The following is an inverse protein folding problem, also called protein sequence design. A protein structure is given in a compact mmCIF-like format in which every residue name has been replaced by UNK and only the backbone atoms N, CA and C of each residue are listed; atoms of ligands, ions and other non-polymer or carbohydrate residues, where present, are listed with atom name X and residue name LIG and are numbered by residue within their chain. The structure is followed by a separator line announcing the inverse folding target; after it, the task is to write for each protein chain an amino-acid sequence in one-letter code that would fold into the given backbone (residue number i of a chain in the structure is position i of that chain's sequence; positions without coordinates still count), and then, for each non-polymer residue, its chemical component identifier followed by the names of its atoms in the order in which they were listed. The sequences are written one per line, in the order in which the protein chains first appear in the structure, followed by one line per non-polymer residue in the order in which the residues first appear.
data_IF_406440107695
#
_entry.id   IF_406440107695
#
_cell.length_a   1.000
_cell.length_b   1.000
_cell.length_c   1.000
_cell.angle_alpha   90.00
_cell.angle_beta   90.00
_cell.angle_gamma   90.00
#
_symmetry.space_group_name_H-M   'P 1'
#
loop_
_entity.id
_entity.type
_entity.pdbx_description
1 polymer ?
#
# COMPACT_ATOMS: atom_id res chain seq x y z
N UNK A 1 7.92 -23.10 -12.54
CA UNK A 1 8.48 -22.28 -11.89
C UNK A 1 9.03 -22.25 -10.08
N UNK A 2 9.07 -23.49 -10.10
CA UNK A 2 9.79 -24.21 -8.93
C UNK A 2 10.91 -24.46 -8.10
N UNK A 3 12.30 -24.14 -9.61
CA UNK A 3 13.53 -24.34 -8.75
C UNK A 3 14.46 -22.85 -8.07
N UNK A 4 13.45 -22.24 -7.44
CA UNK A 4 14.27 -20.80 -7.05
C UNK A 4 13.77 -20.71 -5.44
N UNK A 5 12.90 -21.45 -5.42
CA UNK A 5 12.77 -20.93 -3.79
C UNK A 5 13.91 -22.20 -2.85
N UNK A 6 14.44 -23.41 -3.47
CA UNK A 6 14.96 -23.97 -2.90
C UNK A 6 16.63 -23.64 -2.33
N UNK A 7 17.00 -22.68 -3.44
CA UNK A 7 18.19 -21.88 -3.05
C UNK A 7 18.40 -20.67 -2.14
N UNK A 8 17.36 -20.44 -1.62
CA UNK A 8 16.77 -19.34 -0.10
C UNK A 8 17.49 -20.09 1.24
N UNK A 9 16.86 -21.30 1.25
CA UNK A 9 16.58 -22.03 2.61
C UNK A 9 17.92 -22.73 2.51
N UNK A 10 18.95 -23.16 1.67
CA UNK A 10 20.16 -23.56 2.08
C UNK A 10 21.37 -22.22 2.36
N UNK A 11 21.16 -20.99 2.27
CA UNK A 11 21.63 -19.65 2.48
C UNK A 11 21.49 -19.29 4.26
N UNK A 12 20.10 -19.68 4.91
CA UNK A 12 19.75 -19.34 5.81
C UNK A 12 20.18 -20.47 7.14
N UNK A 13 20.30 -21.78 6.42
CA UNK A 13 20.65 -22.41 7.40
C UNK A 13 22.71 -22.38 7.73
N UNK A 14 23.19 -22.22 6.94
CA UNK A 14 24.95 -22.06 6.87
C UNK A 14 25.06 -20.65 7.32
N UNK A 15 24.39 -19.67 7.85
CA UNK A 15 24.02 -18.03 8.15
C UNK A 15 24.13 -18.62 10.03
N UNK A 16 22.85 -19.43 10.24
CA UNK A 16 22.51 -19.92 11.43
C UNK A 16 23.69 -20.43 12.02
N UNK A 17 24.37 -21.42 11.71
CA UNK A 17 25.71 -22.36 12.33
C UNK A 17 26.67 -21.16 12.58
N UNK A 18 27.13 -20.23 11.86
CA UNK A 18 28.30 -19.06 11.91
C UNK A 18 27.65 -18.28 13.30
N UNK A 19 26.45 -17.80 13.30
CA UNK A 19 26.23 -17.05 14.95
C UNK A 19 26.18 -17.66 15.69
N UNK A 20 26.26 -19.53 15.77
CA UNK A 20 26.44 -20.15 17.10
C UNK A 20 27.88 -20.48 17.71
N UNK A 21 29.11 -20.07 16.46
CA UNK A 21 29.86 -20.65 16.93
C UNK A 21 30.71 -19.61 17.54
N UNK A 22 30.53 -17.71 17.61
CA UNK A 22 30.97 -16.58 18.03
C UNK A 22 30.56 -16.48 19.42
N UNK A 23 29.40 -17.09 20.08
CA UNK A 23 28.81 -17.14 21.62
C UNK A 23 29.67 -16.97 22.14
N UNK A 24 30.16 -18.64 22.51
CA UNK A 24 31.40 -19.38 23.54
C UNK A 24 32.31 -18.89 23.72
N UNK A 25 32.74 -17.60 23.38
CA UNK A 25 34.69 -17.56 23.34
C UNK A 25 34.57 -15.83 24.62
N UNK A 26 33.73 -15.44 25.00
CA UNK A 26 33.56 -14.37 25.89
C UNK A 26 32.61 -14.13 27.56
N UNK A 27 33.44 -15.06 28.38
CA UNK A 27 32.94 -14.43 29.43
C UNK A 27 34.04 -14.66 30.10
N UNK A 28 34.82 -13.56 31.31
CA UNK A 28 35.27 -13.41 32.14
C UNK A 28 35.50 -11.83 32.72
N UNK A 29 35.43 -11.37 33.89
CA UNK A 29 35.93 -9.82 34.49
C UNK A 29 35.51 -8.88 34.04
N UNK A 30 34.79 -7.98 34.79
CA UNK A 30 34.67 -7.86 36.36
C UNK A 30 34.20 -6.45 36.67
N UNK A 31 33.81 -6.66 38.21
CA UNK A 31 32.96 -6.09 38.84
C UNK A 31 32.78 -4.24 39.30
N UNK A 32 31.92 -3.92 39.42
CA UNK A 32 31.02 -2.50 39.80
C UNK A 32 32.14 -1.57 39.87
N UNK A 33 31.76 -0.73 38.89
CA UNK A 33 31.95 0.77 38.82
C UNK A 33 30.66 1.91 38.94
N UNK A 34 30.07 2.54 39.54
CA UNK A 34 28.76 3.58 39.58
C UNK A 34 29.16 4.26 38.39
N UNK A 35 29.27 4.33 37.22
CA UNK A 35 29.64 5.58 36.77
C UNK A 35 28.18 5.91 35.61
N UNK A 36 27.17 7.11 35.82
CA UNK A 36 26.19 7.66 35.12
C UNK A 36 26.26 7.14 33.59
N UNK A 37 25.45 7.00 33.19
CA UNK A 37 25.04 6.45 31.55
C UNK A 37 25.16 8.07 31.26
N UNK A 38 26.26 7.91 29.99
CA UNK A 38 26.32 9.47 29.20
C UNK A 38 25.95 9.20 28.24
N UNK A 39 24.91 8.28 27.92
CA UNK A 39 24.07 8.39 26.74
C UNK A 39 22.69 8.99 26.52
N UNK A 40 23.32 10.23 26.38
CA UNK A 40 22.18 10.53 25.91
C UNK A 40 21.17 10.51 24.11
N UNK A 41 20.47 9.74 24.20
CA UNK A 41 19.63 9.21 23.01
C UNK A 41 19.37 10.41 21.71
N UNK A 42 20.55 9.56 21.08
CA UNK A 42 19.85 10.99 19.39
C UNK A 42 18.61 11.13 18.94
N UNK A 43 17.96 11.74 18.95
CA UNK A 43 16.77 11.90 18.37
C UNK A 43 16.58 11.47 17.56
N UNK A 44 15.65 10.38 17.31
CA UNK A 44 15.02 9.87 16.27
C UNK A 44 14.28 10.97 15.55
N UNK A 45 14.79 11.37 14.02
CA UNK A 45 13.72 12.50 13.31
C UNK A 45 13.28 11.68 12.44
N UNK A 46 11.87 12.24 12.18
CA UNK A 46 10.77 11.98 11.37
C UNK A 46 10.61 12.82 10.37
N UNK A 47 11.11 12.67 8.89
CA UNK A 47 10.75 13.41 8.03
C UNK A 47 9.02 13.97 8.02
N UNK A 48 8.23 12.93 8.30
CA UNK A 48 6.80 14.03 8.16
C UNK A 48 6.06 13.11 9.63
N UNK A 49 4.83 13.33 9.82
CA UNK A 49 3.63 12.78 10.75
C UNK A 49 3.44 11.55 10.52
N UNK A 50 3.67 11.09 8.98
CA UNK A 50 2.80 9.58 8.32
C UNK A 50 4.42 8.94 8.81
N UNK A 51 5.10 9.53 8.39
CA UNK A 51 6.67 8.31 8.87
C UNK A 51 6.38 7.99 10.72
N UNK A 52 6.19 9.22 11.45
CA UNK A 52 6.01 9.16 13.13
C UNK A 52 4.67 8.42 13.17
N UNK A 53 3.83 7.92 12.78
CA UNK A 53 2.27 7.26 12.64
C UNK A 53 2.80 5.87 12.36
N UNK A 54 4.06 5.48 10.81
CA UNK A 54 3.64 4.17 11.07
C UNK A 54 4.74 3.41 11.64
N UNK A 55 5.75 4.00 12.63
CA UNK A 55 6.36 3.41 13.06
C UNK A 55 5.71 2.04 14.30
N UNK A 56 4.54 2.39 14.85
CA UNK A 56 3.65 1.92 15.45
C UNK A 56 3.16 0.69 14.86
N UNK A 57 3.04 0.56 13.46
CA UNK A 57 2.59 -0.94 12.91
C UNK A 57 3.80 -1.49 12.36
N UNK A 58 4.74 -0.91 12.09
CA UNK A 58 6.36 -1.57 12.09
C UNK A 58 7.16 -2.65 13.10
N UNK A 59 6.74 -1.76 14.53
CA UNK A 59 6.81 -2.26 15.17
C UNK A 59 6.04 -3.37 15.63
N UNK A 60 4.82 -3.70 15.73
CA UNK A 60 3.91 -4.46 15.80
C UNK A 60 3.95 -5.32 15.13
N UNK A 61 4.35 -4.95 13.39
CA UNK A 61 4.67 -6.50 12.99
C UNK A 61 5.40 -8.00 13.53
N UNK A 62 6.37 -7.24 14.12
CA UNK A 62 6.72 -8.77 15.19
C UNK A 62 6.60 -9.42 16.26
N UNK A 63 5.03 -8.35 16.32
CA UNK A 63 4.13 -9.49 17.36
C UNK A 63 3.29 -10.74 16.70
N UNK A 64 3.46 -10.85 15.17
CA UNK A 64 3.28 -11.68 14.65
C UNK A 64 3.73 -12.94 14.91
N UNK A 65 5.25 -12.76 14.92
CA UNK A 65 6.39 -14.14 14.99
C UNK A 65 6.27 -14.70 16.23
N UNK A 66 5.80 -13.55 17.69
CA UNK A 66 5.48 -13.96 19.37
C UNK A 66 4.25 -14.88 19.06
N UNK A 67 3.54 -14.34 18.56
CA UNK A 67 2.34 -15.04 18.56
C UNK A 67 2.15 -16.31 17.56
N UNK A 68 3.05 -16.80 16.38
CA UNK A 68 3.11 -17.60 15.84
C UNK A 68 3.67 -18.85 16.95
N UNK A 69 5.14 -18.53 17.64
CA UNK A 69 6.23 -18.83 18.60
C UNK A 69 5.45 -19.55 19.38
N UNK A 70 4.49 -18.77 20.16
CA UNK A 70 3.30 -19.20 20.92
C UNK A 70 2.52 -20.55 21.30
N UNK A 71 1.81 -20.15 19.91
CA UNK A 71 1.02 -21.47 19.65
C UNK A 71 1.97 -22.82 19.04
N UNK A 72 3.00 -22.62 18.31
CA UNK A 72 4.18 -23.46 18.29
C UNK A 72 4.52 -23.95 19.45
N UNK A 73 4.64 -23.43 20.54
CA UNK A 73 5.11 -24.04 21.73
C UNK A 73 3.89 -24.80 22.83
N UNK A 74 2.38 -24.40 22.57
CA UNK A 74 1.19 -24.91 22.78
C UNK A 74 1.18 -26.16 22.02
N UNK A 75 0.83 -26.36 20.64
CA UNK A 75 1.25 -27.65 19.49
C UNK A 75 2.30 -28.38 20.38
N UNK A 76 3.29 -28.54 20.72
CA UNK A 76 4.08 -29.11 21.54
C UNK A 76 3.89 -30.18 22.74
N UNK A 77 3.08 -29.36 23.44
CA UNK A 77 2.48 -29.65 24.32
C UNK A 77 3.34 -29.68 25.45
N UNK A 78 4.22 -29.00 25.73
CA UNK A 78 5.68 -29.01 26.35
C UNK A 78 5.51 -26.92 27.30
N UNK A 79 5.04 -27.51 28.83
CA UNK A 79 5.26 -26.88 29.12
C UNK A 79 6.03 -25.80 29.29
N UNK A 80 6.99 -26.03 29.61
CA UNK A 80 8.62 -25.13 29.75
C UNK A 80 8.78 -24.27 28.00
N UNK A 81 8.23 -25.41 27.42
CA UNK A 81 8.57 -24.53 25.77
C UNK A 81 7.37 -23.24 25.83
N UNK A 82 5.93 -23.26 26.32
CA UNK A 82 5.53 -22.46 26.62
C UNK A 82 5.78 -21.21 27.73
N UNK A 83 5.61 -21.55 28.72
CA UNK A 83 6.08 -20.44 29.62
C UNK A 83 7.86 -19.77 29.29
N UNK A 84 8.89 -20.44 28.21
CA UNK A 84 9.85 -19.92 27.81
C UNK A 84 9.12 -18.78 26.87
N UNK A 85 8.26 -19.33 25.98
CA UNK A 85 7.68 -18.20 24.72
C UNK A 85 6.92 -17.23 25.25
N UNK A 86 6.37 -17.58 26.05
CA UNK A 86 5.31 -16.38 27.00
C UNK A 86 6.51 -15.16 27.33
N UNK A 87 7.59 -16.16 28.19
CA UNK A 87 8.46 -14.84 29.07
C UNK A 87 9.18 -14.03 27.80
N UNK A 88 9.19 -14.76 26.40
CA UNK A 88 10.03 -14.00 25.21
C UNK A 88 8.88 -12.82 24.90
N UNK A 89 7.98 -13.34 24.28
CA UNK A 89 7.00 -12.23 23.93
C UNK A 89 6.83 -11.04 24.98
N UNK A 90 6.59 -11.68 26.29
CA UNK A 90 6.54 -10.56 27.11
C UNK A 90 8.09 -9.29 27.16
N UNK A 91 8.96 -9.73 27.12
CA UNK A 91 9.94 -8.82 27.52
C UNK A 91 9.96 -8.26 25.78
N UNK A 92 9.88 -8.78 24.73
CA UNK A 92 9.76 -8.05 23.30
C UNK A 92 8.69 -7.18 23.28
N UNK A 93 7.80 -7.09 23.92
CA UNK A 93 6.31 -6.14 23.97
C UNK A 93 7.29 -4.47 24.99
N UNK A 94 8.32 -5.18 25.56
CA UNK A 94 8.47 -3.91 26.80
C UNK A 94 9.26 -3.19 26.13
N UNK A 95 10.55 -3.95 25.02
CA UNK A 95 11.39 -2.95 24.09
C UNK A 95 10.61 -2.49 23.26
N UNK A 96 9.36 -3.27 22.73
CA UNK A 96 8.77 -2.33 22.47
C UNK A 96 8.13 -0.67 22.21
N UNK A 97 8.01 -1.28 23.52
CA UNK A 97 7.04 0.19 24.10
C UNK A 97 8.52 1.15 24.81
N UNK A 98 9.64 0.38 24.69
CA UNK A 98 10.58 1.75 24.93
C UNK A 98 11.07 2.06 23.77
N UNK A 99 10.73 1.06 22.59
CA UNK A 99 11.29 1.81 21.66
C UNK A 99 10.09 3.38 20.90
N UNK A 100 8.76 3.28 21.21
CA UNK A 100 7.90 4.10 21.13
C UNK A 100 8.06 5.25 22.13
N UNK A 101 8.68 5.12 23.55
CA UNK A 101 9.53 5.79 24.27
C UNK A 101 10.03 6.78 23.51
N UNK A 102 11.57 6.31 22.95
CA UNK A 102 12.07 7.19 22.48
C UNK A 102 11.86 7.78 21.24
N UNK A 103 10.78 8.10 20.71
CA UNK A 103 10.31 8.45 19.27
C UNK A 103 9.85 9.79 19.97
N UNK A 104 9.85 9.82 21.38
CA UNK A 104 9.58 11.61 21.41
C UNK A 104 7.93 11.81 20.91
N UNK A 105 8.15 13.23 21.57
CA UNK A 105 6.75 14.12 20.94
C UNK A 105 6.49 14.11 19.51
N UNK A 106 5.76 14.28 18.58
CA UNK A 106 5.91 14.81 17.46
C UNK A 106 5.10 16.66 17.38
N UNK A 107 6.24 17.13 17.29
CA UNK A 107 5.49 18.71 17.25
C UNK A 107 5.08 19.03 18.62
N UNK A 108 5.63 18.52 19.28
CA UNK A 108 5.35 18.58 20.73
C UNK A 108 3.85 17.99 21.37
N UNK A 109 3.08 17.31 21.03
CA UNK A 109 1.56 16.58 21.09
C UNK A 109 2.89 15.17 20.84
N UNK A 110 2.58 14.63 22.36
CA UNK A 110 2.99 13.46 22.64
C UNK A 110 1.76 12.37 22.76
N UNK A 111 0.59 12.50 21.67
CA UNK A 111 -0.92 11.87 22.36
C UNK A 111 -0.98 10.70 21.63
N UNK A 112 -0.60 10.43 20.06
CA UNK A 112 0.15 8.80 19.81
C UNK A 112 0.91 8.34 19.87
N UNK A 113 2.16 9.18 20.96
CA UNK A 113 3.39 7.99 21.58
C UNK A 113 2.14 7.86 23.12
N UNK A 114 1.58 8.40 23.80
CA UNK A 114 0.66 7.92 24.56
C UNK A 114 -0.39 6.66 24.53
N UNK A 115 -1.06 6.66 23.43
CA UNK A 115 -1.59 5.78 23.10
C UNK A 115 -0.97 4.31 22.67
N UNK A 116 0.11 4.48 22.08
CA UNK A 116 0.91 3.73 21.45
C UNK A 116 1.57 2.77 23.00
N UNK A 117 2.24 3.67 23.82
CA UNK A 117 2.37 2.70 25.13
C UNK A 117 1.66 2.16 25.79
N UNK A 118 0.11 2.51 26.01
CA UNK A 118 -0.96 2.08 26.63
C UNK A 118 -1.42 0.83 25.88
N UNK A 119 -1.52 0.90 24.16
CA UNK A 119 -1.58 -0.23 23.77
C UNK A 119 -0.51 -1.72 23.83
N UNK A 120 0.42 -1.16 24.06
CA UNK A 120 1.72 -2.09 24.20
C UNK A 120 1.42 -2.63 25.72
N UNK A 121 1.31 -2.00 26.74
CA UNK A 121 1.06 -2.56 27.95
C UNK A 121 -0.46 -2.91 27.89
N UNK A 122 -1.54 -2.79 27.47
CA UNK A 122 -2.60 -3.50 27.56
C UNK A 122 -2.54 -5.04 26.77
N UNK A 123 -1.75 -5.32 25.74
CA UNK A 123 -0.93 -6.57 25.30
C UNK A 123 -0.47 -7.37 26.57
N UNK A 124 0.71 -6.53 27.08
CA UNK A 124 1.72 -7.22 28.11
C UNK A 124 0.28 -8.12 29.24
N UNK A 125 -0.80 -7.30 29.34
CA UNK A 125 -1.83 -7.30 29.98
C UNK A 125 -2.56 -8.83 29.90
N UNK A 126 -3.10 -8.42 28.63
CA UNK A 126 -3.62 -9.69 28.38
C UNK A 126 -2.57 -11.46 28.43
N UNK A 127 -1.74 -11.08 27.84
CA UNK A 127 -0.63 -12.47 27.94
C UNK A 127 -0.73 -12.64 29.65
N UNK A 128 -0.70 -11.65 30.33
CA UNK A 128 -1.25 -12.16 32.12
C UNK A 128 -2.00 -12.40 32.25
N UNK A 129 -2.94 -12.06 31.88
CA UNK A 129 -4.40 -12.29 32.37
C UNK A 129 -5.58 -13.50 31.70
N UNK A 130 -4.85 -13.42 30.31
CA UNK A 130 -5.53 -13.92 29.36
C UNK A 130 -4.45 -15.25 28.52
N UNK A 131 -3.84 -15.19 27.80
CA UNK A 131 -2.95 -15.93 26.96
C UNK A 131 -2.43 -17.36 27.84
N UNK A 132 -1.94 -16.65 29.29
CA UNK A 132 -1.37 -17.12 30.21
C UNK A 132 -2.48 -18.49 30.78
N UNK A 133 -3.67 -17.87 31.00
CA UNK A 133 -4.69 -18.70 31.52
C UNK A 133 -5.14 -19.95 30.40
N UNK A 134 -5.13 -19.14 29.23
CA UNK A 134 -5.72 -20.20 27.97
C UNK A 134 -4.58 -21.32 28.08
N UNK A 135 -3.10 -21.12 27.88
CA UNK A 135 -2.15 -22.01 28.11
C UNK A 135 -2.71 -23.27 28.95
N UNK A 136 -2.32 -22.31 30.32
CA UNK A 136 -2.65 -23.59 31.42
C UNK A 136 -3.66 -24.90 31.08
N UNK A 137 -4.89 -23.97 30.41
CA UNK A 137 -6.56 -24.33 30.18
C UNK A 137 -5.90 -25.09 29.44
N UNK A 138 -5.31 -25.25 28.65
CA UNK A 138 -4.96 -25.80 26.98
C UNK A 138 -4.01 -27.10 27.79
N UNK A 139 -2.63 -27.01 28.19
CA UNK A 139 -1.93 -27.68 28.83
C UNK A 139 -2.92 -28.94 29.74
N UNK A 140 -3.73 -28.59 30.65
CA UNK A 140 -4.56 -30.08 31.13
C UNK A 140 -5.72 -30.12 31.02
N UNK A 141 -6.22 -29.75 29.59
CA UNK A 141 -7.26 -29.77 28.80
C UNK A 141 -8.58 -29.82 29.74
N UNK A 142 -8.72 -28.47 29.98
CA UNK A 142 -9.63 -27.86 31.23
C UNK A 142 -11.07 -27.36 30.15
N UNK A 143 -11.87 -27.70 30.85
CA UNK A 143 -12.96 -27.91 30.28
C UNK A 143 -13.69 -26.34 29.91
N UNK A 144 -12.80 -25.34 30.30
CA UNK A 144 -13.36 -23.88 29.89
C UNK A 144 -12.28 -23.15 29.17
N UNK A 145 -11.47 -24.17 28.22
CA UNK A 145 -10.21 -23.73 27.72
C UNK A 145 -10.67 -22.90 26.40
N UNK A 146 -11.90 -23.01 25.70
CA UNK A 146 -12.59 -22.58 24.71
C UNK A 146 -12.69 -21.18 25.11
N UNK A 147 -13.58 -20.85 26.56
CA UNK A 147 -14.03 -19.48 26.71
C UNK A 147 -12.62 -18.10 26.83
N UNK A 148 -11.70 -19.11 27.17
CA UNK A 148 -10.10 -18.66 27.88
C UNK A 148 -9.80 -17.97 26.86
N UNK A 149 -10.02 -18.78 25.34
CA UNK A 149 -9.34 -18.29 24.12
C UNK A 149 -10.01 -17.39 23.55
N UNK A 150 -10.91 -17.35 23.39
CA UNK A 150 -12.15 -16.74 22.74
C UNK A 150 -11.86 -15.03 23.68
N UNK A 151 -11.74 -15.12 24.70
CA UNK A 151 -11.71 -13.84 25.54
C UNK A 151 -9.95 -13.10 25.46
N UNK A 152 -9.37 -14.33 24.82
CA UNK A 152 -7.69 -13.99 24.75
C UNK A 152 -7.66 -12.99 23.53
N UNK A 153 -8.75 -13.30 22.29
CA UNK A 153 -8.65 -13.59 21.29
C UNK A 153 -9.62 -11.85 20.83
N UNK A 154 -10.49 -12.16 22.00
CA UNK A 154 -11.33 -10.43 21.59
C UNK A 154 -10.80 -9.81 22.09
N UNK A 155 -9.52 -9.92 23.42
CA UNK A 155 -8.77 -9.07 24.01
C UNK A 155 -7.93 -8.21 22.55
N UNK A 156 -7.45 -9.05 21.84
CA UNK A 156 -6.81 -8.43 20.86
C UNK A 156 -7.19 -7.76 20.20
N UNK A 157 -8.15 -7.69 19.27
CA UNK A 157 -9.04 -7.46 18.16
C UNK A 157 -9.33 -6.31 18.66
N UNK A 158 -9.78 -6.20 19.75
CA UNK A 158 -10.19 -4.55 20.94
C UNK A 158 -9.20 -3.64 20.82
N UNK A 159 -7.90 -4.09 21.00
CA UNK A 159 -6.47 -3.35 21.46
C UNK A 159 -6.30 -2.98 19.57
N UNK A 160 -6.40 -3.43 18.98
CA UNK A 160 -6.22 -3.42 17.49
C UNK A 160 -7.04 -2.09 17.08
N UNK A 161 -8.11 -2.47 17.10
CA UNK A 161 -8.96 -1.17 16.70
C UNK A 161 -9.08 0.08 17.48
N UNK A 162 -8.38 0.19 18.84
CA UNK A 162 -8.55 1.14 19.55
C UNK A 162 -7.12 2.18 19.18
N UNK A 163 -5.91 1.25 18.61
CA UNK A 163 -4.88 2.10 18.35
C UNK A 163 -4.93 2.79 16.62
N UNK A 164 -5.95 2.01 15.95
CA UNK A 164 -5.98 2.02 14.77
C UNK A 164 -6.85 3.40 14.86
N UNK A 165 -7.63 4.01 15.44
CA UNK A 165 -8.54 4.81 15.64
C UNK A 165 -8.04 6.13 16.20
N UNK A 166 -7.04 5.67 16.72
CA UNK A 166 -6.10 6.92 17.52
C UNK A 166 -4.75 6.84 15.99
N UNK A 167 -4.73 6.32 15.65
CA UNK A 167 -3.45 6.77 14.15
C UNK A 167 -4.34 7.65 13.26
N UNK A 168 -5.75 7.28 13.02
CA UNK A 168 -6.12 7.96 11.92
C UNK A 168 -6.68 9.35 12.75
N UNK A 169 -6.81 9.89 13.76
CA UNK A 169 -6.94 10.87 14.08
C UNK A 169 -5.71 11.53 14.46
N UNK A 170 -4.80 11.28 14.66
CA UNK A 170 -3.26 11.44 14.83
C UNK A 170 -3.25 12.40 13.10
N UNK A 171 -3.16 11.30 12.04
CA UNK A 171 -2.80 11.44 10.71
C UNK A 171 -4.36 12.25 10.37
N UNK A 172 -5.70 12.20 10.43
CA UNK A 172 -6.43 13.68 10.24
C UNK A 172 -6.29 14.82 10.57
N UNK A 173 -5.30 14.73 11.71
CA UNK A 173 -5.09 16.62 12.93
C UNK A 173 -4.01 17.28 11.86
N UNK A 174 -3.06 16.13 11.82
CA UNK A 174 -2.48 17.13 11.21
C UNK A 174 -2.27 17.06 9.04
N UNK A 175 -3.34 15.93 9.19
CA UNK A 175 -3.48 16.67 7.51
C UNK A 175 -4.30 17.73 7.47
N UNK A 176 -5.41 18.17 8.77
CA UNK A 176 -6.09 19.14 8.53
C UNK A 176 -5.26 20.59 8.86
N UNK A 177 -4.28 20.30 9.58
CA UNK A 177 -3.19 21.62 9.70
C UNK A 177 -2.17 21.56 9.24
N UNK A 178 -1.87 20.82 8.01
CA UNK A 178 -1.09 21.04 6.78
C UNK A 178 -1.93 21.38 5.61
N UNK A 179 -3.07 21.37 5.56
CA UNK A 179 -3.98 21.61 4.69
C UNK A 179 -4.02 23.20 4.43
N UNK A 180 -3.74 23.46 4.80
CA UNK A 180 -4.41 25.38 4.44
C UNK A 180 -2.79 25.97 4.68
N UNK A 181 -1.97 26.05 4.73
CA UNK A 181 -0.42 26.58 4.63
C UNK A 181 0.75 25.68 4.32
N UNK A 182 0.93 24.62 4.20
CA UNK A 182 1.69 23.28 4.21
C UNK A 182 2.02 22.65 2.48
N UNK A 183 0.53 22.15 2.58
CA UNK A 183 0.36 21.47 0.63
C UNK A 183 0.82 22.49 0.20
N UNK A 184 0.81 23.97 -0.13
CA UNK A 184 1.39 24.27 -1.32
C UNK A 184 3.11 24.77 -1.26
N UNK A 185 3.70 24.83 -0.20
CA UNK A 185 5.11 24.69 -0.10
C UNK A 185 5.74 23.44 0.35
N UNK A 186 4.89 22.66 0.37
CA UNK A 186 5.59 21.00 0.20
C UNK A 186 5.47 20.49 -1.10
N UNK A 187 4.22 20.64 -1.99
CA UNK A 187 3.94 20.43 -3.51
C UNK A 187 5.60 21.44 -3.50
N UNK A 188 5.56 22.49 -3.74
CA UNK A 188 6.33 23.38 -4.19
C UNK A 188 7.97 22.82 -4.06
N UNK A 189 8.50 22.46 -2.67
CA UNK A 189 9.35 21.87 -2.98
C UNK A 189 9.77 20.56 -3.10
N UNK A 190 8.74 19.72 -3.33
CA UNK A 190 8.63 18.45 -3.89
C UNK A 190 9.10 18.43 -5.45
N UNK A 191 8.39 18.99 -5.94
CA UNK A 191 7.67 19.36 -7.21
C UNK A 191 8.92 20.25 -7.51
N UNK A 192 9.91 20.93 -6.84
CA UNK A 192 11.24 21.48 -7.04
C UNK A 192 12.51 20.55 -7.10
N UNK A 193 12.50 20.05 -6.31
CA UNK A 193 13.32 18.92 -6.19
C UNK A 193 13.17 18.02 -7.30
N UNK A 194 11.51 17.20 -7.89
CA UNK A 194 11.46 16.31 -8.85
C UNK A 194 12.15 17.38 -10.16
N UNK A 195 11.49 18.43 -9.98
CA UNK A 195 12.25 19.27 -11.33
C UNK A 195 14.23 19.33 -11.02
N UNK A 196 14.75 19.23 -10.61
CA UNK A 196 15.88 19.24 -9.76
C UNK A 196 16.57 18.47 -10.91
N UNK A 197 16.46 16.82 -10.00
CA UNK A 197 16.65 15.74 -10.26
C UNK A 197 16.32 14.69 -11.91
N UNK A 198 14.84 15.41 -12.89
CA UNK A 198 14.68 15.48 -13.72
C UNK A 198 15.50 15.89 -15.29
N UNK A 199 16.12 16.76 -14.75
CA UNK A 199 17.16 17.61 -15.94
C UNK A 199 17.79 16.40 -16.59
N UNK A 200 18.26 15.62 -15.97
CA UNK A 200 19.27 14.24 -16.88
C UNK A 200 18.69 13.17 -17.31
N UNK A 201 17.29 12.32 -16.05
CA UNK A 201 16.65 11.46 -16.28
C UNK A 201 16.44 10.61 -17.80
N UNK A 202 17.06 9.84 -18.21
CA UNK A 202 16.98 8.90 -19.80
C UNK A 202 15.48 8.99 -19.25
N UNK A 203 14.83 8.66 -18.22
CA UNK A 203 13.38 7.92 -18.11
C UNK A 203 12.67 9.27 -19.12
N UNK A 204 12.72 10.54 -19.32
CA UNK A 204 11.77 11.58 -19.51
C UNK A 204 12.34 12.24 -20.78
N UNK A 205 13.02 11.20 -21.36
CA UNK A 205 13.23 11.44 -23.17
C UNK A 205 12.31 11.51 -24.16
N UNK A 206 11.51 12.11 -24.77
CA UNK A 206 10.70 12.51 -25.43
C UNK A 206 10.67 11.10 -26.51
N UNK A 207 9.50 10.77 -26.49
CA UNK A 207 8.91 9.69 -27.50
C UNK A 207 8.27 9.97 -28.77
N UNK A 208 9.28 9.79 -30.16
CA UNK A 208 8.86 10.45 -31.24
C UNK A 208 8.55 11.78 -31.32
N UNK A 209 9.34 12.46 -30.15
CA UNK A 209 8.98 14.00 -29.74
C UNK A 209 7.77 14.22 -29.07
N UNK A 210 7.00 13.22 -28.84
CA UNK A 210 6.29 13.26 -27.48
C UNK A 210 6.97 13.50 -25.87
N UNK A 211 6.81 14.54 -25.23
CA UNK A 211 7.24 14.92 -24.04
C UNK A 211 6.40 13.63 -22.84
N UNK A 212 6.64 13.99 -21.99
CA UNK A 212 5.86 13.54 -20.80
C UNK A 212 4.51 14.42 -20.62
N UNK A 213 4.77 15.51 -20.86
CA UNK A 213 3.49 16.44 -20.98
C UNK A 213 2.56 16.29 -21.73
N UNK A 214 2.97 16.33 -22.75
CA UNK A 214 2.30 15.99 -24.38
C UNK A 214 1.30 14.79 -24.20
N UNK A 215 2.33 13.93 -23.92
CA UNK A 215 1.10 12.82 -23.31
C UNK A 215 0.19 12.67 -22.09
N UNK A 216 0.39 13.15 -21.20
CA UNK A 216 -0.56 13.49 -19.80
C UNK A 216 -1.55 14.40 -20.29
N UNK A 217 -1.21 15.72 -21.29
CA UNK A 217 -2.12 16.46 -21.69
C UNK A 217 -3.13 15.60 -22.73
N UNK A 218 -2.63 14.95 -24.00
CA UNK A 218 -3.17 13.81 -24.81
C UNK A 218 -4.28 12.81 -23.86
N UNK A 219 -3.31 11.70 -23.13
CA UNK A 219 -4.62 10.96 -22.28
C UNK A 219 -5.92 12.05 -21.60
N UNK A 220 -5.66 13.37 -21.06
CA UNK A 220 -6.57 13.55 -20.44
C UNK A 220 -7.46 14.21 -21.26
N UNK A 221 -7.11 14.71 -22.55
CA UNK A 221 -8.16 15.51 -23.41
C UNK A 221 -8.63 13.63 -24.17
N UNK A 222 -8.27 13.53 -24.59
CA UNK A 222 -9.00 11.85 -25.11
C UNK A 222 -9.68 11.17 -23.62
N UNK A 223 -9.53 11.22 -22.69
CA UNK A 223 -10.61 10.37 -21.69
C UNK A 223 -11.61 11.68 -21.10
N UNK A 224 -11.36 13.01 -21.66
CA UNK A 224 -12.45 14.06 -21.56
C UNK A 224 -13.58 14.10 -22.72
N UNK A 225 -13.31 13.04 -23.63
CA UNK A 225 -14.10 12.60 -24.94
C UNK A 225 -13.31 13.43 -25.69
N UNK A 226 -12.67 14.14 -25.83
CA UNK A 226 -12.18 14.75 -27.36
C UNK A 226 -11.59 13.56 -28.48
N UNK A 227 -11.97 13.58 -29.69
CA UNK A 227 -11.56 12.96 -30.43
C UNK A 227 -10.13 12.34 -30.30
N UNK A 228 -9.50 11.41 -30.49
CA UNK A 228 -8.05 11.33 -30.45
C UNK A 228 -7.68 11.30 -31.90
N UNK A 229 -8.28 11.63 -33.03
CA UNK A 229 -7.79 12.15 -33.93
C UNK A 229 -7.58 13.70 -33.95
N UNK A 230 -8.23 14.31 -33.52
CA UNK A 230 -7.77 15.54 -33.03
C UNK A 230 -6.97 15.84 -32.06
N UNK A 231 -6.90 14.83 -31.29
CA UNK A 231 -5.24 15.37 -29.87
C UNK A 231 -4.34 14.58 -30.66
N UNK A 232 -4.30 13.86 -31.15
CA UNK A 232 -3.44 13.34 -32.23
C UNK A 232 -2.35 14.34 -33.51
N UNK A 233 -3.55 15.04 -33.85
CA UNK A 233 -3.44 16.28 -34.60
C UNK A 233 -2.84 17.42 -34.44
N UNK A 234 -3.01 17.72 -33.33
CA UNK A 234 -3.10 18.69 -32.50
C UNK A 234 -1.09 18.69 -31.95
N UNK A 235 -1.26 17.28 -31.57
CA UNK A 235 0.36 17.06 -31.19
C UNK A 235 1.20 16.56 -32.54
N UNK A 236 0.61 16.91 -33.68
CA UNK A 236 1.78 16.76 -34.90
C UNK A 236 2.18 15.27 -34.94
N UNK A 237 1.71 14.22 -34.37
CA UNK A 237 2.02 12.62 -34.57
C UNK A 237 0.90 11.76 -35.45
N UNK A 238 1.33 10.78 -35.71
CA UNK A 238 0.58 9.41 -36.38
C UNK A 238 0.13 8.58 -35.06
N UNK A 239 -0.81 7.94 -35.11
CA UNK A 239 -1.47 6.81 -34.52
C UNK A 239 -0.40 5.56 -33.86
N UNK A 240 0.64 5.46 -34.99
CA UNK A 240 1.36 4.60 -34.22
C UNK A 240 2.57 4.91 -33.76
N UNK A 241 2.76 6.74 -33.63
CA UNK A 241 3.88 6.99 -32.81
C UNK A 241 3.31 7.05 -31.92
N UNK A 242 1.85 7.75 -31.37
CA UNK A 242 1.06 7.49 -30.12
C UNK A 242 1.06 5.87 -28.90
N UNK A 243 0.69 5.31 -30.30
CA UNK A 243 0.28 4.17 -29.35
C UNK A 243 1.85 3.35 -29.29
N UNK A 244 3.15 3.77 -29.80
CA UNK A 244 3.98 3.19 -29.19
C UNK A 244 4.80 4.42 -28.00
N UNK A 245 4.27 5.64 -28.18
CA UNK A 245 4.43 6.30 -26.88
C UNK A 245 3.80 6.18 -25.68
N UNK A 246 2.44 5.71 -26.06
CA UNK A 246 1.70 5.11 -24.51
C UNK A 246 1.84 4.11 -24.08
N UNK A 247 2.65 3.07 -24.67
CA UNK A 247 3.04 1.77 -24.13
C UNK A 247 4.70 1.96 -23.41
N UNK A 248 5.35 2.97 -24.48
CA UNK A 248 6.74 3.13 -23.31
C UNK A 248 6.46 3.92 -22.18
N UNK A 249 5.57 5.19 -22.53
CA UNK A 249 5.53 5.86 -21.19
C UNK A 249 5.19 5.00 -20.02
N UNK A 250 4.02 3.92 -20.18
CA UNK A 250 3.31 3.11 -19.45
C UNK A 250 4.72 2.44 -19.00
N UNK A 251 5.73 1.23 -19.48
CA UNK A 251 6.61 0.63 -18.84
C UNK A 251 7.74 1.98 -18.09
N UNK A 252 7.76 3.02 -18.39
CA UNK A 252 8.81 4.11 -17.78
C UNK A 252 8.39 4.90 -16.28
N UNK A 253 7.51 4.65 -16.32
CA UNK A 253 6.14 4.45 -14.69
C UNK A 253 6.61 3.51 -14.02
N UNK A 254 6.41 2.50 -14.84
CA UNK A 254 6.74 0.83 -14.21
C UNK A 254 8.13 0.73 -13.68
N UNK A 255 9.13 1.35 -14.61
CA UNK A 255 10.71 1.06 -14.04
C UNK A 255 11.23 1.91 -13.51
N UNK A 256 10.69 2.78 -13.26
CA UNK A 256 10.86 4.62 -12.50
C UNK A 256 10.95 4.07 -10.67
N UNK A 257 12.20 3.43 -10.34
CA UNK A 257 12.31 3.17 -9.12
C UNK A 257 12.21 4.67 -8.07
N UNK A 258 12.21 5.58 -8.39
CA UNK A 258 12.38 6.91 -7.54
C UNK A 258 11.14 7.58 -8.26
N UNK A 259 10.14 7.39 -8.50
CA UNK A 259 8.60 7.83 -8.87
C UNK A 259 8.83 9.12 -9.59
N UNK A 260 10.29 9.74 -10.07
CA UNK A 260 10.33 10.77 -10.63
C UNK A 260 9.36 10.94 -12.06
N UNK A 261 9.09 10.56 -12.28
CA UNK A 261 8.14 10.17 -13.97
C UNK A 261 6.75 9.79 -14.00
N UNK A 262 6.06 8.99 -12.24
CA UNK A 262 4.77 9.09 -12.13
C UNK A 262 4.71 10.48 -11.34
N UNK A 263 5.55 11.02 -10.62
CA UNK A 263 5.09 12.55 -10.09
C UNK A 263 4.90 13.49 -11.18
N UNK A 264 5.81 13.59 -12.09
CA UNK A 264 5.88 14.11 -13.24
C UNK A 264 4.41 14.66 -14.39
N UNK A 265 4.07 13.27 -14.05
CA UNK A 265 3.02 12.87 -14.95
C UNK A 265 1.71 13.30 -14.71
N UNK A 266 1.85 12.94 -12.69
CA UNK A 266 0.44 13.21 -11.79
C UNK A 266 0.59 15.06 -11.56
N UNK A 267 1.45 15.84 -11.49
CA UNK A 267 1.83 17.06 -11.70
C UNK A 267 0.81 17.85 -12.94
N UNK A 268 1.30 17.34 -14.28
CA UNK A 268 0.88 18.00 -14.81
C UNK A 268 -0.25 18.01 -15.31
N UNK A 269 -1.34 17.09 -14.68
CA UNK A 269 -2.74 16.75 -14.71
C UNK A 269 -3.52 18.39 -13.86
N UNK A 270 -2.71 18.72 -13.26
CA UNK A 270 -2.94 20.38 -12.87
C UNK A 270 -2.39 21.57 -13.23
N UNK A 271 -1.92 21.46 -14.71
CA UNK A 271 -1.11 22.28 -15.56
C UNK A 271 -1.58 22.27 -16.93
N UNK A 272 -2.74 21.41 -17.32
CA UNK A 272 -3.02 20.84 -18.40
C UNK A 272 -3.66 22.08 -19.37
N UNK A 273 -4.29 22.82 -18.92
CA UNK A 273 -5.11 24.46 -19.49
C UNK A 273 -4.07 24.97 -19.42
N UNK A 274 -2.75 25.26 -19.40
CA UNK A 274 -1.73 26.05 -19.54
C UNK A 274 -0.83 24.96 -20.95
N UNK A 275 -0.83 23.54 -21.34
CA UNK A 275 -0.49 23.07 -22.17
C UNK A 275 -0.32 23.78 -23.64
N UNK A 276 0.68 24.06 -24.36
CA UNK A 276 0.87 25.17 -25.54
C UNK A 276 -0.11 24.69 -26.32
N UNK A 277 -0.45 23.43 -26.75
CA UNK A 277 -0.84 22.90 -28.08
C UNK A 277 -2.54 22.34 -27.64
N UNK A 278 -2.45 21.87 -26.13
CA UNK A 278 -3.66 20.90 -25.58
C UNK A 278 -4.58 21.59 -24.92
N UNK A 279 -4.23 22.76 -24.16
CA UNK A 279 -4.28 23.66 -22.97
C UNK A 279 -5.81 24.14 -23.18
N UNK A 280 -6.07 25.02 -23.16
CA UNK A 280 -7.49 26.17 -23.11
C UNK A 280 -7.54 27.11 -24.40
N UNK A 281 -6.27 26.90 -24.97
CA UNK A 281 -5.94 27.72 -26.64
C UNK A 281 -6.36 26.63 -27.67
N UNK A 282 -6.26 24.97 -27.34
CA UNK A 282 -6.35 24.24 -28.46
C UNK A 282 -8.09 24.40 -29.20
N UNK A 283 -8.42 25.12 -28.94
CA UNK A 283 -10.18 24.83 -28.77
C UNK A 283 -10.54 23.20 -29.85
N UNK A 284 -10.08 22.46 -29.15
CA UNK A 284 -10.83 20.79 -29.04
C UNK A 284 -11.97 20.61 -28.73
N UNK A 285 -13.03 20.52 -28.95
CA UNK A 285 -14.41 20.39 -28.40
C UNK A 285 -14.47 18.84 -28.16
N UNK A 286 -15.66 18.27 -26.91
CA UNK A 286 -15.73 16.95 -26.79
C UNK A 286 -16.33 15.96 -27.61
N UNK A 287 -16.40 15.07 -27.85
CA UNK A 287 -17.75 14.86 -28.10
C UNK A 287 -19.18 14.95 -27.37
N UNK A 288 -20.15 15.72 -27.53
CA UNK A 288 -21.17 15.60 -26.58
C UNK A 288 -22.06 14.85 -27.03
N UNK A 289 -22.02 13.49 -28.07
CA UNK A 289 -23.07 12.24 -28.66
C UNK A 289 -23.56 11.86 -27.20
N UNK A 290 -25.07 11.65 -27.24
CA UNK A 290 -25.65 10.88 -26.19
C UNK A 290 -24.90 9.44 -26.24
N UNK A 291 -24.36 8.92 -25.46
CA UNK A 291 -23.52 8.15 -24.64
C UNK A 291 -24.57 7.22 -24.14
N UNK A 292 -25.40 6.52 -24.40
CA UNK A 292 -26.25 5.67 -23.24
C UNK A 292 -25.77 5.01 -22.36
N UNK A 293 -24.39 4.19 -22.45
CA UNK A 293 -23.59 3.87 -21.47
C UNK A 293 -23.19 4.85 -20.16
N UNK A 294 -23.32 6.02 -20.92
CA UNK A 294 -22.93 7.28 -19.68
C UNK A 294 -24.30 7.40 -18.29
N UNK A 295 -25.49 7.13 -18.84
CA UNK A 295 -26.86 7.13 -18.32
C UNK A 295 -26.91 5.97 -17.73
N UNK A 296 -26.34 4.88 -17.90
CA UNK A 296 -26.02 3.86 -17.38
C UNK A 296 -25.13 3.55 -16.34
N UNK A 297 -23.99 4.28 -16.43
CA UNK A 297 -23.05 4.47 -15.35
C UNK A 297 -23.84 5.12 -14.10
N UNK A 298 -24.35 6.24 -14.39
CA UNK A 298 -25.25 6.53 -13.19
C UNK A 298 -26.51 6.02 -12.36
N UNK A 299 -27.15 4.98 -13.51
CA UNK A 299 -28.26 4.41 -12.61
C UNK A 299 -28.11 3.27 -12.55
N UNK A 300 -27.23 2.31 -13.08
CA UNK A 300 -26.91 0.59 -12.78
C UNK A 300 -25.97 0.68 -12.37
N UNK A 301 -25.72 0.06 -10.89
CA UNK A 301 -25.04 -0.02 -9.95
C UNK A 301 -23.42 -1.42 -10.40
N UNK A 302 -24.71 -2.27 -11.06
CA UNK A 302 -23.79 -3.84 -11.15
C UNK A 302 -23.19 -2.87 -12.40
N UNK A 303 -23.50 -2.33 -13.68
CA UNK A 303 -22.97 -1.74 -14.49
C UNK A 303 -21.60 -1.17 -14.51
N UNK A 304 -21.27 -0.45 -13.45
CA UNK A 304 -20.30 0.40 -12.65
C UNK A 304 -19.58 -0.46 -12.25
N UNK A 305 -20.08 -1.78 -11.60
CA UNK A 305 -18.59 -2.23 -10.57
C UNK A 305 -18.39 -3.70 -11.72
N UNK A 306 -19.38 -3.73 -12.99
CA UNK A 306 -18.58 -4.44 -14.36
C UNK A 306 -17.63 -4.15 -15.26
N UNK A 307 -17.91 -2.92 -15.15
CA UNK A 307 -16.74 -2.10 -15.88
C UNK A 307 -15.53 -1.72 -15.29
N UNK A 308 -15.90 -1.42 -13.47
CA UNK A 308 -14.50 -1.24 -13.17
C UNK A 308 -13.82 -2.84 -12.94
N UNK A 309 -14.61 -4.12 -12.97
CA UNK A 309 -13.67 -5.21 -13.26
C UNK A 309 -13.45 -5.14 -13.60
N UNK A 310 -13.54 -5.15 -15.32
CA UNK A 310 -13.41 -5.14 -16.28
C UNK A 310 -11.88 -4.46 -16.81
N UNK A 311 -12.10 -3.00 -16.32
CA UNK A 311 -10.85 -1.75 -16.35
C UNK A 311 -9.77 -2.33 -15.90
N UNK A 312 -9.79 -3.26 -14.48
CA UNK A 312 -8.89 -3.59 -13.84
C UNK A 312 -8.32 -4.80 -14.28
N UNK A 313 -8.76 -5.93 -15.29
CA UNK A 313 -8.63 -6.83 -15.66
C UNK A 313 -7.88 -6.11 -16.28
N UNK A 314 -8.02 -5.32 -17.44
CA UNK A 314 -7.44 -5.11 -19.06
C UNK A 314 -6.24 -4.08 -18.29
N UNK A 315 -5.73 -3.39 -17.13
CA UNK A 315 -4.69 -3.13 -16.59
C UNK A 315 -3.77 -4.18 -16.17
N UNK A 316 -4.22 -5.55 -15.66
CA UNK A 316 -3.56 -6.74 -15.40
C UNK A 316 -3.08 -7.33 -16.43
N UNK A 317 -3.62 -7.01 -17.53
CA UNK A 317 -3.21 -7.65 -18.73
C UNK A 317 -2.11 -6.92 -19.50
N UNK A 318 -1.96 -5.58 -18.97
CA UNK A 318 -1.09 -5.14 -19.86
C UNK A 318 -1.43 -3.86 -20.80
N UNK A 319 -3.10 -4.05 -20.56
CA UNK A 319 -3.50 -2.61 -21.73
C UNK A 319 -3.59 -1.24 -20.58
N UNK A 320 -4.07 -0.28 -21.57
CA UNK A 320 -4.56 0.72 -20.86
C UNK A 320 -5.50 0.64 -20.25
N UNK A 321 -6.32 0.68 -19.31
CA UNK A 321 -7.85 0.50 -18.73
C UNK A 321 -8.62 1.58 -19.38
N UNK A 322 -7.66 2.97 -19.00
CA UNK A 322 -8.16 4.33 -18.89
C UNK A 322 -8.99 4.15 -20.76
N UNK A 323 -8.45 3.72 -21.89
CA UNK A 323 -8.53 4.03 -23.07
C UNK A 323 -9.17 2.83 -23.45
N UNK A 324 -9.08 1.49 -22.79
CA UNK A 324 -10.02 0.47 -23.19
C UNK A 324 -11.23 0.78 -22.91
N UNK A 325 -11.80 1.07 -21.56
CA UNK A 325 -12.70 1.57 -21.23
C UNK A 325 -13.70 2.74 -22.54
N UNK A 326 -12.64 3.62 -22.65
CA UNK A 326 -13.27 4.54 -23.39
C UNK A 326 -13.18 4.37 -24.86
N UNK A 327 -12.88 3.12 -25.80
CA UNK A 327 -13.00 2.71 -26.91
C UNK A 327 -14.08 1.71 -26.82
N UNK A 328 -14.48 0.78 -25.73
CA UNK A 328 -15.52 -0.13 -25.94
C UNK A 328 -16.53 0.60 -25.58
N UNK A 329 -16.78 1.22 -24.68
CA UNK A 329 -17.72 1.93 -23.89
C UNK A 329 -18.30 3.26 -24.07
N UNK A 330 -17.52 4.00 -24.94
CA UNK A 330 -17.77 5.17 -24.95
C UNK A 330 -17.81 6.42 -23.56
N UNK A 331 -16.89 5.90 -22.46
CA UNK A 331 -17.04 6.27 -21.37
C UNK A 331 -15.24 6.91 -21.03
N UNK A 332 -15.16 7.87 -21.06
CA UNK A 332 -13.92 8.73 -20.45
C UNK A 332 -13.93 8.60 -18.60
N UNK A 333 -12.27 8.76 -19.16
CA UNK A 333 -11.77 8.31 -17.34
C UNK A 333 -12.39 9.07 -16.17
N UNK A 334 -12.48 10.41 -16.50
CA UNK A 334 -13.33 11.91 -15.76
C UNK A 334 -14.44 11.18 -15.52
N UNK A 335 -15.63 10.78 -16.00
CA UNK A 335 -17.18 10.69 -16.05
C UNK A 335 -16.89 9.26 -15.14
N UNK A 336 -16.14 8.39 -15.61
CA UNK A 336 -16.16 7.19 -14.42
C UNK A 336 -14.99 7.54 -12.84
N UNK A 337 -14.66 8.53 -13.31
CA UNK A 337 -14.10 8.94 -11.75
C UNK A 337 -15.08 9.73 -10.92
N UNK A 338 -16.14 10.39 -11.53
CA UNK A 338 -16.88 11.37 -10.65
C UNK A 338 -17.77 9.86 -10.43
N UNK A 339 -18.35 9.00 -10.67
CA UNK A 339 -19.18 7.82 -10.20
C UNK A 339 -18.82 7.43 -9.32
N UNK A 340 -17.36 6.49 -9.55
CA UNK A 340 -16.62 6.04 -8.61
C UNK A 340 -16.56 6.89 -7.48
N UNK A 341 -16.53 8.14 -7.17
CA UNK A 341 -16.85 8.90 -5.82
C UNK A 341 -18.12 8.51 -4.97
N UNK A 342 -19.14 9.03 -6.19
CA UNK A 342 -20.62 8.57 -5.75
C UNK A 342 -20.81 7.08 -4.96
N UNK A 343 -20.12 5.81 -5.93
CA UNK A 343 -20.07 4.78 -5.46
C UNK A 343 -19.52 4.35 -3.98
N UNK A 344 -18.62 5.00 -3.82
CA UNK A 344 -17.78 4.57 -2.85
C UNK A 344 -18.46 5.06 -1.61
N UNK A 345 -19.32 6.35 -1.42
CA UNK A 345 -20.09 6.70 -0.55
C UNK A 345 -21.66 6.14 -0.12
N UNK A 346 -21.89 4.84 -0.99
CA UNK A 346 -22.84 4.19 -1.10
C UNK A 346 -22.75 3.05 -0.15
N UNK A 347 -23.90 2.86 0.81
CA UNK A 347 -24.43 1.85 2.03
C UNK A 347 -24.06 0.05 1.22
N UNK A 348 -23.99 -0.32 0.00
CA UNK A 348 -23.92 -1.15 -0.47
C UNK A 348 -22.53 -1.55 -0.85
N UNK A 349 -21.48 -0.65 -0.54
CA UNK A 349 -19.61 -0.40 -1.48
C UNK A 349 -19.22 -1.85 -0.89
N UNK A 350 -19.20 -2.66 0.31
CA UNK A 350 -18.69 -3.46 0.86
C UNK A 350 -19.33 -5.49 0.06
N UNK A 351 -20.52 -5.12 -0.31
CA UNK A 351 -21.11 -6.25 -1.39
C UNK A 351 -20.76 -6.20 -2.51
N UNK A 352 -20.43 -4.81 -3.14
CA UNK A 352 -20.09 -4.54 -4.31
C UNK A 352 -18.97 -4.55 -5.11
N UNK A 353 -18.12 -4.54 -3.89
CA UNK A 353 -16.04 -4.86 -3.83
C UNK A 353 -15.71 -6.21 -4.15
N UNK A 354 -17.08 -7.43 -3.17
CA UNK A 354 -16.67 -8.94 -3.46
C UNK A 354 -17.26 -8.99 -4.59
N UNK A 355 -18.21 -8.82 -5.61
CA UNK A 355 -18.84 -8.69 -6.76
C UNK A 355 -17.88 -8.35 -8.21
N UNK A 356 -17.24 -7.28 -7.65
CA UNK A 356 -15.86 -6.05 -8.51
C UNK A 356 -14.99 -7.65 -8.73
N UNK A 357 -14.50 -7.78 -7.66
CA UNK A 357 -13.22 -8.85 -7.87
C UNK A 357 -13.58 -10.35 -8.65
N UNK A 358 -14.81 -11.02 -8.29
CA UNK A 358 -15.50 -12.12 -8.64
C UNK A 358 -15.22 -12.03 -10.06
N UNK A 359 -15.96 -10.37 -10.78
CA UNK A 359 -15.92 -10.15 -12.33
C UNK A 359 -14.96 -9.89 -12.76
N UNK A 360 -13.96 -9.59 -12.10
CA UNK A 360 -12.18 -9.23 -12.52
C UNK A 360 -11.80 -10.50 -13.20
N UNK A 361 -11.61 -11.71 -12.17
CA UNK A 361 -11.45 -12.75 -12.77
C UNK A 361 -12.12 -13.60 -13.80
N UNK A 362 -13.24 -13.26 -14.50
CA UNK A 362 -14.20 -13.71 -15.17
C UNK A 362 -13.64 -12.84 -16.91
N UNK A 363 -12.94 -11.63 -16.15
CA UNK A 363 -12.68 -10.90 -17.82
C UNK A 363 -11.30 -11.22 -17.76
N UNK A 364 -9.99 -11.59 -17.04
CA UNK A 364 -8.97 -12.05 -16.70
C UNK A 364 -9.11 -13.21 -17.60
N UNK A 365 -10.01 -14.31 -17.93
CA UNK A 365 -9.85 -15.27 -18.05
C UNK A 365 -10.30 -15.31 -19.60
N UNK A 366 -11.79 -14.31 -19.81
CA UNK A 366 -11.55 -13.79 -21.28
C UNK A 366 -10.51 -12.94 -21.91
N UNK A 367 -9.45 -11.85 -21.45
CA UNK A 367 -8.47 -11.70 -22.02
C UNK A 367 -7.33 -12.95 -22.07
N UNK A 368 -6.88 -13.83 -21.18
CA UNK A 368 -6.41 -14.97 -21.24
C UNK A 368 -6.45 -15.65 -22.39
N UNK A 369 -8.24 -16.06 -22.72
CA UNK A 369 -8.65 -16.92 -23.75
C UNK A 369 -8.00 -16.31 -25.16
N UNK A 370 -8.10 -14.54 -24.97
CA UNK A 370 -7.64 -13.75 -26.07
C UNK A 370 -6.67 -13.66 -26.86
N UNK A 371 -5.73 -13.58 -25.53
CA UNK A 371 -4.22 -13.61 -26.29
C UNK A 371 -3.83 -14.72 -26.48
N UNK A 372 -4.74 -16.25 -26.57
CA UNK A 372 -3.87 -17.47 -27.28
C UNK A 372 -4.36 -18.65 -26.65
N UNK A 373 -4.11 -18.61 -25.11
CA UNK A 373 -4.94 -19.73 -24.10
C UNK A 373 -3.64 -20.79 -23.50
N UNK A 374 -3.74 -20.57 -22.41
CA UNK A 374 -2.34 -21.62 -22.40
C UNK A 374 -2.66 -23.25 -22.87
N UNK A 375 -1.98 -24.01 -23.76
CA UNK A 375 -1.82 -25.16 -23.76
C UNK A 375 -2.24 -26.06 -22.74
N UNK A 376 -2.34 -25.86 -21.51
CA UNK A 376 -2.63 -26.55 -20.47
C UNK A 376 -3.82 -27.42 -20.37
N UNK A 377 -4.84 -27.20 -21.25
CA UNK A 377 -6.04 -27.48 -21.03
C UNK A 377 -6.15 -28.64 -21.85
N UNK A 378 -4.83 -29.24 -22.84
CA UNK A 378 -5.46 -30.53 -23.45
C UNK A 378 -4.78 -31.68 -22.34
N UNK A 379 -4.50 -31.70 -21.72
CA UNK A 379 -4.70 -33.28 -20.75
C UNK A 379 -5.62 -33.44 -19.74
N UNK A 380 -6.21 -34.64 -20.48
CA UNK A 380 -7.49 -35.12 -19.74
C UNK A 380 -6.64 -36.32 -18.76
N UNK A 381 -6.96 -36.72 -17.44
CA UNK A 381 -6.23 -37.87 -16.62
C UNK A 381 -7.12 -38.90 -16.67
#
# INVERSE_FOLDING_TARGET
MFGKLKNIFNKAEEAIENLQENNTTQSSNSENESVQSSYQPEPIYFEDYIDYSNIIPEIDEHYVDNYENFYNALNSNNRQKVEKAISIWKNDLEKYKEQVRKMGPYEGDDSLQQHAIAYFDDKIKNIENDFEKYAEAFLTDAPNQQELYDRAENNKMAFYDRINDQLEKFVQKYDDKNSDIGIEQMYQQHDAKVLEDSKDNPLLEPIHGISLYDYAAGVVKIGSNVPETDVLKALGVDKPQWDEASLIWNQRMEQDTEMTVMTLYSQYFTKIDEHPTLGNNGNLSADTASNPNLERLKTDEHFFYDLAAERDAAIEVGKDGAQYILDKYGIGIIDFQNQAMERTRSGNYSSMITYQMEKKEDYLKQFQNEMGGTIADDIEF
#
